data_IF_099656965099
#
_entry.id   IF_099656965099
#
_cell.length_a   1.000
_cell.length_b   1.000
_cell.length_c   1.000
_cell.angle_alpha   90.00
_cell.angle_beta   90.00
_cell.angle_gamma   90.00
#
_symmetry.space_group_name_H-M   'P 1'
#
loop_
_entity.id
_entity.type
_entity.pdbx_description
1 polymer ?
#
# COMPACT_ATOMS: atom_id res chain seq x y z
N UNK A 1 1.40 -15.15 -4.81
CA UNK A 1 1.78 -15.17 -3.58
C UNK A 1 3.40 -14.20 -3.72
N UNK A 2 4.26 -14.67 -4.12
CA UNK A 2 5.83 -13.29 -3.95
C UNK A 2 5.37 -11.92 -4.37
N UNK A 3 4.56 -11.97 -5.79
CA UNK A 3 4.64 -10.56 -5.97
C UNK A 3 3.47 -9.51 -4.99
N UNK A 4 2.23 -10.35 -4.49
CA UNK A 4 1.97 -9.58 -3.31
C UNK A 4 2.84 -9.11 -1.89
N UNK A 5 3.55 -10.15 -1.55
CA UNK A 5 4.67 -9.78 -0.56
C UNK A 5 5.14 -8.08 -0.65
N UNK A 6 6.05 -8.30 -1.82
CA UNK A 6 6.77 -7.47 -2.20
C UNK A 6 6.19 -5.99 -2.25
N UNK A 7 4.71 -6.02 -2.96
CA UNK A 7 4.44 -4.86 -3.04
C UNK A 7 3.39 -4.49 -1.74
N UNK A 8 3.20 -4.89 -1.05
CA UNK A 8 3.06 -4.83 0.50
C UNK A 8 4.31 -4.12 1.26
N UNK A 9 5.09 -4.66 1.42
CA UNK A 9 6.49 -4.11 1.48
C UNK A 9 6.62 -2.76 1.19
N UNK A 10 6.50 -2.32 -0.17
CA UNK A 10 6.89 -1.23 -0.87
C UNK A 10 5.87 -0.36 -0.30
N UNK A 11 4.63 -0.84 0.22
CA UNK A 11 3.26 0.25 0.24
C UNK A 11 3.87 0.41 1.93
N UNK A 12 3.77 -0.44 2.51
CA UNK A 12 4.12 0.08 3.94
C UNK A 12 5.17 0.68 3.96
N UNK A 13 6.73 0.32 3.85
CA UNK A 13 7.65 1.66 3.54
C UNK A 13 7.08 3.18 3.08
N UNK A 14 6.33 3.20 2.42
CA UNK A 14 5.67 4.53 1.86
C UNK A 14 4.81 4.89 3.04
N UNK A 15 4.10 4.50 3.45
CA UNK A 15 3.05 4.75 4.66
C UNK A 15 4.16 5.18 5.54
N UNK A 16 4.58 4.15 6.12
CA UNK A 16 5.76 5.11 7.40
C UNK A 16 6.26 5.90 7.02
N UNK A 17 6.89 6.28 5.92
CA UNK A 17 7.40 7.45 5.19
C UNK A 17 6.59 8.80 5.52
N UNK A 18 5.57 8.83 5.12
CA UNK A 18 4.53 9.37 4.77
C UNK A 18 3.76 9.66 6.29
N UNK A 19 3.69 9.16 7.34
CA UNK A 19 3.44 9.47 8.84
C UNK A 19 4.19 9.83 9.27
N UNK A 20 5.82 10.19 9.06
CA UNK A 20 6.58 10.57 9.55
C UNK A 20 6.89 12.09 8.77
N UNK A 21 7.04 12.01 7.58
CA UNK A 21 7.60 13.51 7.21
C UNK A 21 6.21 14.27 6.45
N UNK A 22 5.39 15.17 6.97
CA UNK A 22 4.75 15.88 6.78
C UNK A 22 4.37 16.28 4.90
N UNK A 23 5.92 16.24 4.38
CA UNK A 23 6.09 17.19 2.94
C UNK A 23 5.43 15.82 2.43
N UNK A 24 5.79 14.68 2.68
CA UNK A 24 5.35 13.58 1.77
C UNK A 24 3.69 13.50 1.49
N UNK A 25 3.05 14.05 2.44
CA UNK A 25 1.54 13.71 2.55
C UNK A 25 0.88 15.09 1.24
N UNK A 26 1.72 15.91 0.99
CA UNK A 26 0.73 17.31 0.46
C UNK A 26 1.46 17.23 -0.85
N UNK A 27 0.29 17.32 -1.79
CA UNK A 27 0.61 17.18 -3.50
C UNK A 27 2.00 18.70 -3.74
N UNK A 28 3.41 18.66 -3.71
CA UNK A 28 4.13 19.74 -3.93
C UNK A 28 4.41 20.03 -5.24
N UNK A 29 4.34 21.62 -5.12
CA UNK A 29 4.79 22.33 -6.52
C UNK A 29 6.29 21.93 -7.07
N UNK A 30 7.06 21.18 -6.67
CA UNK A 30 7.98 21.27 -6.97
C UNK A 30 8.19 20.05 -8.24
N UNK A 31 9.61 20.52 -8.92
CA UNK A 31 10.13 19.69 -10.07
C UNK A 31 10.59 18.20 -9.91
N UNK A 32 10.11 17.23 -10.63
CA UNK A 32 10.93 16.15 -10.12
C UNK A 32 12.33 15.43 -9.73
N UNK A 33 12.51 16.68 -9.85
CA UNK A 33 14.21 16.58 -9.62
C UNK A 33 14.45 17.01 -7.62
N UNK A 34 14.04 17.73 -7.53
CA UNK A 34 13.79 18.03 -5.92
C UNK A 34 13.10 17.08 -5.26
N UNK A 35 11.87 16.63 -5.78
CA UNK A 35 10.95 15.49 -5.04
C UNK A 35 11.74 14.34 -5.13
N UNK A 36 12.92 13.64 -6.26
CA UNK A 36 13.62 12.86 -5.67
C UNK A 36 14.38 12.62 -4.71
N UNK A 37 15.05 14.42 -4.51
CA UNK A 37 16.00 14.86 -3.41
C UNK A 37 15.18 14.98 -1.99
N UNK A 38 14.18 15.04 -1.97
CA UNK A 38 13.31 15.32 -0.59
C UNK A 38 13.33 14.13 -0.35
N UNK A 39 12.42 12.77 -0.99
CA UNK A 39 12.22 11.41 -0.96
C UNK A 39 13.65 11.14 -0.71
N UNK A 40 14.70 11.21 -1.27
CA UNK A 40 16.03 10.43 -0.85
C UNK A 40 16.63 11.06 0.59
N UNK A 41 16.53 11.95 0.89
CA UNK A 41 16.68 12.86 2.23
C UNK A 41 15.61 12.03 3.20
N UNK A 42 14.55 11.65 3.07
CA UNK A 42 13.84 11.14 3.77
C UNK A 42 13.94 9.76 3.96
N UNK A 43 14.26 9.59 3.48
CA UNK A 43 14.75 7.67 3.68
C UNK A 43 16.40 7.62 4.20
N UNK A 44 17.14 8.24 4.35
CA UNK A 44 18.63 8.34 4.58
C UNK A 44 18.64 8.86 5.83
N UNK A 45 18.01 9.82 6.35
CA UNK A 45 17.30 10.32 7.68
C UNK A 45 16.47 9.49 8.29
N UNK A 46 15.58 8.79 8.03
CA UNK A 46 14.80 7.54 8.63
C UNK A 46 15.70 6.52 8.64
N UNK A 47 16.80 6.31 7.71
CA UNK A 47 17.52 4.64 7.95
C UNK A 47 19.19 5.32 9.45
N UNK A 48 19.33 6.01 9.15
CA UNK A 48 20.36 7.25 10.18
C UNK A 48 19.39 7.03 11.46
N UNK A 49 18.18 7.64 11.64
CA UNK A 49 17.26 7.10 13.21
C UNK A 49 16.90 5.43 13.43
N UNK A 50 16.93 4.94 12.47
CA UNK A 50 16.98 3.70 12.85
C UNK A 50 18.07 2.73 13.09
N UNK A 51 19.29 3.29 12.59
CA UNK A 51 20.54 3.11 13.14
C UNK A 51 20.57 3.29 14.49
N UNK A 52 20.33 4.67 15.13
CA UNK A 52 20.99 5.35 15.78
C UNK A 52 20.30 5.01 16.91
N UNK A 53 19.12 5.06 17.23
CA UNK A 53 18.29 4.83 17.92
C UNK A 53 17.48 3.78 18.05
N UNK A 54 17.26 2.39 19.11
CA UNK A 54 17.55 1.47 19.66
C UNK A 54 15.83 1.11 19.44
N UNK A 55 14.62 2.03 19.76
CA UNK A 55 13.13 2.38 19.92
C UNK A 55 13.33 3.71 18.66
N UNK A 56 12.13 3.42 17.98
CA UNK A 56 11.65 5.07 17.03
C UNK A 56 10.18 4.58 18.20
N UNK A 57 9.58 5.42 18.48
CA UNK A 57 8.17 5.57 19.09
C UNK A 57 7.38 5.37 17.79
N UNK A 58 7.56 6.20 16.33
CA UNK A 58 6.77 6.98 15.57
C UNK A 58 6.68 5.01 14.78
N UNK A 59 7.96 4.25 14.79
CA UNK A 59 7.69 3.13 14.39
C UNK A 59 6.81 1.66 15.37
N UNK A 60 6.99 1.89 16.57
CA UNK A 60 6.11 1.00 17.47
C UNK A 60 4.72 0.78 17.29
N UNK A 61 4.17 2.36 16.89
CA UNK A 61 2.61 3.08 16.79
C UNK A 61 2.25 2.04 15.63
N UNK A 62 2.90 2.29 14.35
CA UNK A 62 3.10 1.32 13.25
C UNK A 62 3.39 -0.24 13.08
N UNK A 63 3.92 -0.69 14.23
CA UNK A 63 4.11 -2.18 13.83
C UNK A 63 3.35 -2.82 15.00
N UNK A 64 1.96 -2.22 16.19
CA UNK A 64 1.22 -2.50 16.80
C UNK A 64 0.46 -2.89 15.56
N UNK A 65 -0.23 -1.41 14.75
CA UNK A 65 -1.07 -1.08 14.07
C UNK A 65 -1.00 -2.61 13.05
N UNK A 66 0.18 -3.39 12.21
CA UNK A 66 0.68 -4.06 11.58
C UNK A 66 0.60 -5.70 12.03
N UNK A 67 0.85 -5.54 13.50
CA UNK A 67 0.13 -7.12 14.30
C UNK A 67 -1.18 -7.64 13.88
N UNK A 68 -2.05 -6.29 14.30
CA UNK A 68 -3.48 -7.02 13.96
C UNK A 68 -3.94 -6.67 12.60
N UNK A 69 -2.81 -6.05 11.51
CA UNK A 69 -2.95 -5.91 9.95
C UNK A 69 -2.49 -7.35 9.41
N UNK A 70 -1.52 -8.60 10.52
CA UNK A 70 -1.11 -9.59 9.96
C UNK A 70 -2.09 -10.48 9.80
N UNK A 71 -3.68 -10.70 10.05
CA UNK A 71 -4.24 -11.49 9.38
C UNK A 71 -3.98 -11.50 8.06
N UNK A 72 -2.96 -12.58 7.85
CA UNK A 72 -2.19 -12.77 6.00
C UNK A 72 -3.78 -13.09 5.42
N UNK A 73 -4.21 -12.16 4.45
CA UNK A 73 -5.36 -13.06 3.74
C UNK A 73 -4.37 -13.89 2.97
N UNK A 74 -4.83 -14.93 3.04
CA UNK A 74 -3.92 -16.31 2.53
C UNK A 74 -4.58 -16.71 1.79
N UNK A 75 -6.02 -16.55 1.76
CA UNK A 75 -7.23 -17.04 0.68
C UNK A 75 -7.52 -15.67 0.72
N UNK A 76 -7.13 -15.17 -0.89
CA UNK A 76 -8.58 -14.74 -1.70
C UNK A 76 -9.45 -15.57 -2.20
N UNK A 77 -10.10 -16.14 -1.61
CA UNK A 77 -11.22 -17.20 -2.05
C UNK A 77 -11.86 -15.93 -2.87
N UNK A 78 -12.17 -16.96 -4.34
CA UNK A 78 -13.32 -15.96 -5.20
C UNK A 78 -14.67 -16.48 -4.37
N UNK A 79 -15.68 -15.64 -3.80
CA UNK A 79 -16.27 -16.05 -3.10
C UNK A 79 -17.05 -16.27 -3.99
N UNK A 80 -18.46 -17.32 -3.74
CA UNK A 80 -19.44 -17.95 -4.70
C UNK A 80 -20.50 -16.47 -4.81
N UNK A 81 -20.15 -15.84 -3.82
CA UNK A 81 -20.91 -14.64 -4.31
C UNK A 81 -20.42 -13.57 -5.50
N UNK A 82 -19.04 -12.88 -5.72
CA UNK A 82 -18.72 -12.29 -6.98
C UNK A 82 -18.11 -12.55 -8.06
N UNK A 83 -18.07 -14.35 -7.55
CA UNK A 83 -18.07 -15.32 -8.92
C UNK A 83 -19.34 -15.44 -9.81
N UNK A 84 -20.76 -15.38 -9.09
CA UNK A 84 -21.91 -15.27 -9.39
C UNK A 84 -22.31 -13.76 -9.86
N UNK A 85 -22.02 -12.86 -9.30
CA UNK A 85 -22.23 -11.60 -9.88
C UNK A 85 -21.73 -11.12 -11.03
N UNK A 86 -20.37 -11.94 -11.31
CA UNK A 86 -19.31 -11.99 -12.58
C UNK A 86 -20.22 -12.60 -13.83
N UNK A 87 -20.47 -13.44 -13.28
CA UNK A 87 -21.16 -14.43 -14.48
C UNK A 87 -22.73 -13.94 -14.62
N UNK A 88 -23.73 -13.58 -13.90
CA UNK A 88 -25.07 -12.87 -14.14
C UNK A 88 -24.62 -11.52 -14.91
N UNK A 89 -23.59 -10.88 -14.85
CA UNK A 89 -22.98 -9.26 -15.39
C UNK A 89 -22.89 -9.92 -16.76
N UNK A 90 -21.71 -10.87 -17.14
CA UNK A 90 -21.54 -11.63 -18.60
C UNK A 90 -22.84 -12.02 -19.09
N UNK A 91 -23.29 -12.03 -18.84
CA UNK A 91 -24.57 -13.03 -19.45
C UNK A 91 -25.97 -11.85 -19.73
N UNK A 92 -26.01 -10.97 -18.67
CA UNK A 92 -26.58 -9.84 -18.88
C UNK A 92 -26.23 -9.06 -20.06
N UNK A 93 -25.06 -8.74 -20.40
CA UNK A 93 -23.77 -8.21 -21.69
C UNK A 93 -24.17 -8.76 -22.80
N UNK A 94 -23.73 -9.94 -22.85
CA UNK A 94 -24.47 -11.37 -23.61
C UNK A 94 -25.73 -11.47 -24.45
N UNK A 95 -27.16 -11.09 -23.88
CA UNK A 95 -28.30 -11.36 -23.84
C UNK A 95 -28.65 -10.02 -24.42
N UNK A 96 -27.67 -8.69 -24.27
CA UNK A 96 -28.45 -7.76 -24.93
C UNK A 96 -27.49 -7.56 -25.71
N UNK A 97 -26.56 -8.08 -26.30
CA UNK A 97 -26.09 -8.22 -27.62
C UNK A 97 -27.03 -8.76 -28.31
N UNK A 98 -27.31 -10.12 -28.03
CA UNK A 98 -28.17 -10.72 -29.35
C UNK A 98 -29.65 -10.21 -29.33
N UNK A 99 -30.33 -9.50 -28.46
CA UNK A 99 -31.50 -8.74 -28.54
C UNK A 99 -31.07 -8.05 -29.24
N UNK A 100 -29.98 -7.00 -30.00
CA UNK A 100 -30.04 -6.10 -30.88
C UNK A 100 -29.57 -6.10 -31.90
#
# INVERSE_FOLDING_TARGET
MKHARAHNAIERTFGLLKGRWGILRSLSWYSIKIHNKIISACCLIHNFIRREMEVDPLEIDVEEQVEYQQDNIDVVESSQEWTTWRDELAQSMWNAHLNN
#
